data_IF_474814709163
#
_entry.id   IF_474814709163
#
_cell.length_a   1.000
_cell.length_b   1.000
_cell.length_c   1.000
_cell.angle_alpha   90.00
_cell.angle_beta   90.00
_cell.angle_gamma   90.00
#
_symmetry.space_group_name_H-M   'P 1'
#
loop_
_entity.id
_entity.type
_entity.pdbx_description
1 polymer ?
#
# COMPACT_ATOMS: atom_id res chain seq x y z
N UNK A 1 17.76 -42.59 -12.51
CA UNK A 1 16.68 -41.41 -11.72
C UNK A 1 16.95 -41.64 -10.52
N UNK A 2 17.41 -40.81 -9.88
CA UNK A 2 17.39 -40.14 -8.99
C UNK A 2 15.73 -40.19 -7.68
N UNK A 3 15.29 -40.92 -6.85
CA UNK A 3 14.00 -40.96 -6.67
C UNK A 3 14.09 -39.56 -5.61
N UNK A 4 13.59 -38.76 -6.82
CA UNK A 4 12.94 -37.07 -5.79
C UNK A 4 11.98 -37.78 -5.10
N UNK A 5 11.95 -38.21 -3.73
CA UNK A 5 11.40 -38.04 -2.50
C UNK A 5 10.52 -36.84 -2.64
N UNK A 6 9.23 -36.69 -3.62
CA UNK A 6 8.25 -35.39 -2.77
C UNK A 6 7.77 -35.40 -2.18
N UNK A 7 8.52 -33.84 -1.29
CA UNK A 7 7.74 -33.89 0.25
C UNK A 7 6.24 -33.93 -0.10
N UNK A 8 5.26 -34.57 0.52
CA UNK A 8 4.11 -34.47 1.08
C UNK A 8 4.05 -33.32 1.00
N UNK A 9 3.13 -32.81 -0.06
CA UNK A 9 2.45 -31.55 -0.57
C UNK A 9 2.00 -31.30 1.13
N UNK A 10 2.55 -30.37 1.62
CA UNK A 10 1.77 -30.03 3.39
C UNK A 10 3.24 -30.19 4.26
N UNK A 11 4.38 -30.26 4.15
CA UNK A 11 4.69 -29.69 5.52
C UNK A 11 4.91 -28.26 5.53
N UNK A 12 3.74 -26.82 6.17
CA UNK A 12 3.47 -25.95 6.15
C UNK A 12 4.61 -24.87 6.34
N UNK A 13 6.14 -25.42 6.22
CA UNK A 13 7.53 -24.57 6.68
C UNK A 13 8.30 -23.78 6.26
N UNK A 14 8.31 -24.70 4.76
CA UNK A 14 9.59 -24.50 3.90
C UNK A 14 9.01 -22.84 2.72
N UNK A 15 9.97 -21.65 3.09
CA UNK A 15 10.57 -21.00 2.24
C UNK A 15 11.06 -21.67 0.94
N UNK A 16 10.35 -21.78 -0.50
CA UNK A 16 11.20 -22.10 -1.76
C UNK A 16 11.86 -20.33 -2.32
N UNK A 17 13.13 -21.11 -2.47
CA UNK A 17 13.37 -19.99 -2.68
C UNK A 17 13.36 -20.06 -4.54
N UNK A 18 13.75 -18.62 -4.86
CA UNK A 18 13.12 -18.57 -6.53
C UNK A 18 14.11 -19.25 -7.45
N UNK A 19 15.13 -19.98 -7.34
CA UNK A 19 16.11 -20.91 -7.55
C UNK A 19 15.20 -22.33 -7.80
N UNK A 20 14.76 -22.74 -5.91
CA UNK A 20 14.08 -23.69 -6.19
C UNK A 20 12.67 -24.11 -6.65
N UNK A 21 11.98 -22.98 -6.73
CA UNK A 21 10.89 -23.10 -7.50
C UNK A 21 10.91 -23.27 -8.84
N UNK A 22 11.82 -22.29 -9.27
CA UNK A 22 11.84 -22.43 -11.06
C UNK A 22 12.58 -23.79 -11.28
N UNK A 23 13.14 -24.61 -10.26
CA UNK A 23 13.66 -26.14 -10.42
C UNK A 23 12.91 -27.22 -10.93
N UNK A 24 11.73 -26.94 -9.94
CA UNK A 24 10.30 -27.65 -9.52
C UNK A 24 8.80 -27.61 -10.36
N UNK A 25 8.94 -26.13 -10.74
CA UNK A 25 7.53 -26.01 -11.31
C UNK A 25 7.07 -26.94 -12.35
N UNK A 26 7.53 -27.22 -13.48
CA UNK A 26 7.27 -27.93 -14.35
C UNK A 26 6.63 -29.42 -14.01
N UNK A 27 7.74 -30.24 -13.11
CA UNK A 27 6.97 -31.52 -12.52
C UNK A 27 6.07 -31.63 -11.62
N UNK A 28 5.78 -29.89 -10.91
CA UNK A 28 4.91 -29.78 -10.07
C UNK A 28 3.33 -29.42 -10.84
N UNK A 29 3.50 -28.74 -11.45
CA UNK A 29 2.26 -28.43 -12.97
C UNK A 29 2.10 -30.42 -13.58
N UNK A 30 2.70 -31.12 -13.83
CA UNK A 30 2.55 -32.36 -14.31
C UNK A 30 2.04 -33.44 -13.21
N UNK A 31 2.66 -33.18 -11.83
CA UNK A 31 1.61 -33.51 -10.51
C UNK A 31 0.50 -33.52 -10.77
N UNK A 32 0.16 -31.61 -10.00
CA UNK A 32 -1.12 -31.09 -10.29
C UNK A 32 -2.05 -31.81 -11.24
N UNK A 33 -1.89 -31.95 -12.01
CA UNK A 33 -2.32 -32.04 -13.31
C UNK A 33 -2.91 -33.77 -13.32
N UNK A 34 -1.90 -34.55 -12.88
CA UNK A 34 -1.95 -36.21 -13.01
C UNK A 34 -2.89 -36.33 -11.14
N UNK A 35 -3.19 -35.71 -10.87
CA UNK A 35 -3.76 -35.69 -9.22
C UNK A 35 -4.77 -36.09 -8.98
N UNK A 36 -5.74 -37.22 -8.52
CA UNK A 36 -7.02 -37.48 -8.56
C UNK A 36 -8.08 -36.59 -7.49
N UNK A 37 -7.30 -36.65 -6.17
CA UNK A 37 -7.74 -36.29 -4.76
C UNK A 37 -7.90 -34.55 -5.36
N UNK A 38 -9.05 -34.02 -5.28
CA UNK A 38 -9.31 -32.79 -5.61
C UNK A 38 -8.80 -31.72 -4.27
N UNK A 39 -8.78 -32.67 -3.08
CA UNK A 39 -7.78 -31.51 -2.07
C UNK A 39 -6.81 -31.62 -2.02
N UNK A 40 -5.89 -33.07 -2.41
CA UNK A 40 -4.23 -32.58 -2.88
C UNK A 40 -4.20 -31.77 -3.95
N UNK A 41 -4.52 -31.98 -5.05
CA UNK A 41 -4.76 -30.86 -6.37
C UNK A 41 -4.88 -29.36 -6.07
N UNK A 42 -5.96 -29.18 -5.54
CA UNK A 42 -6.19 -27.72 -4.77
C UNK A 42 -4.79 -27.50 -4.14
N UNK A 43 -4.39 -28.25 -3.08
CA UNK A 43 -3.28 -27.52 -2.37
C UNK A 43 -2.06 -27.38 -2.89
N UNK A 44 -1.68 -28.45 -4.05
CA UNK A 44 -0.98 -28.29 -5.14
C UNK A 44 -1.10 -26.82 -5.88
N UNK A 45 -1.88 -26.67 -5.87
CA UNK A 45 -2.73 -25.64 -7.18
C UNK A 45 -2.34 -24.18 -6.30
N UNK A 46 -2.57 -24.18 -5.21
CA UNK A 46 -2.55 -23.06 -3.71
C UNK A 46 -1.03 -22.89 -3.70
N UNK A 47 -0.33 -23.78 -3.67
CA UNK A 47 1.44 -23.68 -3.52
C UNK A 47 1.55 -23.03 -4.94
N UNK A 48 1.22 -23.74 -6.12
CA UNK A 48 2.05 -23.31 -7.51
C UNK A 48 1.86 -21.75 -7.78
N UNK A 49 0.42 -21.62 -7.35
CA UNK A 49 0.11 -20.04 -7.43
C UNK A 49 0.61 -18.91 -6.49
N UNK A 50 0.75 -19.36 -5.45
CA UNK A 50 1.45 -18.18 -4.38
C UNK A 50 2.69 -17.90 -5.06
N UNK A 51 3.46 -19.23 -5.29
CA UNK A 51 5.10 -18.72 -5.80
C UNK A 51 5.21 -18.24 -7.09
N UNK A 52 4.33 -18.62 -7.96
CA UNK A 52 4.24 -17.87 -9.56
C UNK A 52 3.69 -16.31 -9.34
N UNK A 53 3.01 -15.48 -8.78
CA UNK A 53 2.99 -14.68 -8.60
C UNK A 53 3.90 -13.74 -8.18
N UNK A 54 4.81 -14.15 -7.32
CA UNK A 54 6.63 -13.92 -6.44
C UNK A 54 7.42 -13.47 -8.17
N UNK A 55 7.54 -14.86 -8.69
CA UNK A 55 8.69 -15.14 -8.86
C UNK A 55 8.91 -14.65 -10.56
N UNK A 56 7.38 -14.46 -11.19
CA UNK A 56 7.57 -14.54 -12.63
C UNK A 56 6.45 -12.97 -12.52
N UNK A 57 7.31 -11.63 -13.60
CA UNK A 57 6.66 -11.13 -13.47
C UNK A 57 5.94 -10.50 -14.69
N UNK A 58 5.46 -12.24 -16.05
CA UNK A 58 4.41 -11.78 -16.79
C UNK A 58 3.53 -12.80 -16.68
N UNK A 59 2.67 -12.98 -15.60
CA UNK A 59 2.17 -14.02 -15.27
C UNK A 59 0.96 -13.54 -15.52
N UNK A 60 0.11 -14.55 -16.22
CA UNK A 60 -1.18 -14.39 -15.86
C UNK A 60 -2.28 -15.02 -15.09
N UNK A 61 -2.05 -14.66 -13.67
CA UNK A 61 -2.67 -15.16 -12.43
C UNK A 61 -4.31 -15.59 -12.65
N UNK A 62 -4.67 -14.48 -13.21
CA UNK A 62 -5.88 -14.62 -13.33
C UNK A 62 -6.20 -16.40 -14.16
N UNK A 63 -6.21 -15.67 -15.39
CA UNK A 63 -6.37 -17.00 -16.52
C UNK A 63 -6.12 -18.44 -15.99
N UNK A 64 -5.21 -18.74 -15.12
CA UNK A 64 -4.42 -19.71 -14.40
C UNK A 64 -5.66 -19.90 -13.14
N UNK A 65 -6.29 -18.86 -12.59
CA UNK A 65 -7.06 -19.18 -11.71
C UNK A 65 -8.29 -19.91 -12.39
N UNK A 66 -9.01 -19.06 -13.21
CA UNK A 66 -9.99 -19.48 -14.16
C UNK A 66 -9.90 -21.29 -15.07
N UNK A 67 -8.72 -21.36 -15.60
CA UNK A 67 -8.57 -22.73 -15.48
C UNK A 67 -8.36 -23.79 -14.20
N UNK A 68 -7.78 -23.39 -12.96
CA UNK A 68 -8.05 -24.64 -12.11
C UNK A 68 -9.49 -24.39 -11.46
N UNK A 69 -9.97 -23.74 -11.27
CA UNK A 69 -10.94 -23.33 -10.93
C UNK A 69 -12.25 -24.09 -11.72
N UNK A 70 -12.34 -24.29 -13.45
CA UNK A 70 -12.75 -24.82 -14.14
C UNK A 70 -13.08 -26.67 -13.47
N UNK A 71 -12.06 -26.99 -13.38
CA UNK A 71 -11.04 -28.59 -12.72
C UNK A 71 -12.53 -28.75 -12.02
N UNK A 72 -12.48 -27.81 -10.82
CA UNK A 72 -13.27 -28.14 -9.59
C UNK A 72 -14.66 -28.09 -9.51
N UNK A 73 -15.00 -27.78 -10.97
CA UNK A 73 -16.70 -27.82 -11.68
C UNK A 73 -17.11 -26.76 -10.97
N UNK A 74 -16.71 -25.92 -10.32
CA UNK A 74 -17.12 -24.34 -10.10
C UNK A 74 -17.09 -23.50 -11.74
N UNK A 75 -18.43 -22.81 -11.88
CA UNK A 75 -17.90 -21.50 -12.77
C UNK A 75 -17.78 -20.29 -12.15
N UNK A 76 -16.72 -19.27 -12.50
CA UNK A 76 -16.70 -18.17 -11.84
C UNK A 76 -17.44 -17.52 -12.97
N UNK A 77 -17.71 -16.41 -12.64
CA UNK A 77 -18.31 -15.30 -13.06
C UNK A 77 -18.03 -14.22 -14.31
N UNK A 78 -18.14 -14.68 -15.50
CA UNK A 78 -17.34 -13.58 -16.75
C UNK A 78 -17.45 -12.39 -16.48
N UNK A 79 -16.46 -11.67 -17.32
CA UNK A 79 -16.41 -10.08 -16.93
C UNK A 79 -17.13 -9.66 -18.04
N UNK A 80 -17.63 -8.27 -16.73
CA UNK A 80 -18.45 -7.62 -17.33
C UNK A 80 -19.52 -7.59 -16.90
N UNK A 81 -21.30 -7.58 -17.22
CA UNK A 81 -22.08 -7.30 -16.24
C UNK A 81 -22.65 -7.77 -15.26
N UNK A 82 -22.72 -9.52 -15.86
CA UNK A 82 -22.47 -10.35 -14.92
C UNK A 82 -21.70 -10.30 -13.43
N UNK A 83 -20.44 -10.04 -13.47
CA UNK A 83 -19.76 -9.62 -12.28
C UNK A 83 -20.11 -8.71 -11.28
N UNK A 84 -20.85 -7.63 -12.13
CA UNK A 84 -21.24 -6.31 -11.40
C UNK A 84 -22.45 -6.81 -10.34
N UNK A 85 -23.81 -7.49 -11.09
CA UNK A 85 -24.54 -8.41 -10.59
C UNK A 85 -24.43 -8.82 -9.23
N UNK A 86 -23.28 -9.87 -9.40
CA UNK A 86 -23.10 -10.60 -8.57
C UNK A 86 -22.36 -10.21 -7.48
N UNK A 87 -21.68 -8.81 -7.95
CA UNK A 87 -20.97 -8.78 -6.99
C UNK A 87 -22.37 -7.70 -5.68
N UNK A 88 -22.94 -7.05 -6.59
CA UNK A 88 -24.16 -6.16 -5.57
C UNK A 88 -24.69 -7.65 -5.07
N UNK A 89 -25.14 -8.77 -5.05
CA UNK A 89 -25.58 -9.36 -4.50
C UNK A 89 -24.42 -9.88 -3.33
N UNK A 90 -23.53 -10.60 -3.34
CA UNK A 90 -22.25 -11.08 -2.53
C UNK A 90 -22.50 -9.51 -1.79
N UNK A 91 -22.18 -8.23 -1.71
CA UNK A 91 -22.49 -7.59 -0.90
C UNK A 91 -23.62 -7.67 -0.25
N UNK A 92 -24.86 -8.09 -0.40
CA UNK A 92 -25.99 -7.85 0.65
C UNK A 92 -25.97 -9.23 1.02
N UNK A 93 -25.44 -10.35 0.37
CA UNK A 93 -25.14 -11.51 1.27
C UNK A 93 -24.10 -11.23 2.68
N UNK A 94 -23.24 -10.38 2.08
CA UNK A 94 -22.34 -10.10 3.45
C UNK A 94 -22.89 -9.23 4.51
N UNK A 95 -23.99 -8.27 4.19
CA UNK A 95 -24.51 -7.47 5.49
C UNK A 95 -25.76 -8.87 5.53
N UNK A 96 -26.37 -8.86 4.64
CA UNK A 96 -27.76 -10.39 5.96
C UNK A 96 -26.73 -10.85 6.55
N UNK A 97 -25.72 -11.55 6.58
CA UNK A 97 -24.87 -12.53 7.06
C UNK A 97 -23.83 -12.14 8.44
N UNK A 98 -23.30 -10.58 8.00
CA UNK A 98 -23.08 -9.65 9.17
C UNK A 98 -23.88 -9.55 10.29
N UNK A 99 -25.42 -8.77 9.80
CA UNK A 99 -26.50 -8.32 10.48
C UNK A 99 -25.68 -7.37 11.55
N UNK A 100 -26.55 -6.92 12.34
CA UNK A 100 -26.47 -5.74 13.18
C UNK A 100 -25.04 -6.00 13.65
N UNK A 101 -23.96 -7.12 13.99
CA UNK A 101 -22.93 -7.49 14.67
C UNK A 101 -21.30 -7.19 13.62
N UNK A 102 -20.37 -6.72 14.58
CA UNK A 102 -19.25 -6.48 13.80
C UNK A 102 -18.96 -7.45 13.36
N UNK A 103 -17.96 -7.22 12.05
CA UNK A 103 -17.05 -8.01 11.46
C UNK A 103 -16.69 -9.90 12.67
N UNK A 104 -15.98 -8.90 13.38
CA UNK A 104 -15.25 -9.71 14.37
C UNK A 104 -16.08 -10.39 15.61
N UNK A 105 -17.41 -10.30 15.60
CA UNK A 105 -18.71 -10.47 16.55
C UNK A 105 -19.03 -11.68 15.64
N UNK A 106 -19.42 -11.54 14.03
CA UNK A 106 -19.79 -12.51 13.19
C UNK A 106 -18.94 -13.73 13.15
N UNK A 107 -17.58 -13.54 13.10
CA UNK A 107 -16.69 -14.48 13.21
C UNK A 107 -16.39 -15.13 14.56
N UNK A 108 -16.42 -14.91 15.40
CA UNK A 108 -16.42 -14.97 16.57
C UNK A 108 -17.76 -16.65 17.28
N UNK A 109 -18.66 -16.18 16.31
CA UNK A 109 -20.01 -16.96 16.82
C UNK A 109 -19.93 -17.98 15.83
N UNK A 110 -19.08 -18.27 14.96
CA UNK A 110 -18.71 -19.51 14.42
C UNK A 110 -18.09 -20.75 14.48
N UNK A 111 -18.56 -21.72 14.39
CA UNK A 111 -17.44 -22.86 14.31
C UNK A 111 -16.56 -23.35 12.98
N UNK A 112 -15.66 -23.69 14.08
CA UNK A 112 -14.23 -24.23 12.58
C UNK A 112 -14.47 -25.41 12.08
N UNK A 113 -14.66 -25.18 10.76
CA UNK A 113 -14.96 -26.70 9.85
C UNK A 113 -14.13 -26.79 8.52
N UNK A 114 -13.75 -27.44 8.19
CA UNK A 114 -13.08 -27.63 7.23
C UNK A 114 -13.59 -27.61 5.75
N UNK A 115 -12.77 -27.50 4.54
CA UNK A 115 -13.71 -27.64 3.22
C UNK A 115 -13.69 -28.67 3.17
N UNK A 116 -14.89 -29.14 2.06
CA UNK A 116 -15.32 -30.26 1.31
C UNK A 116 -15.08 -30.32 0.16
N UNK A 117 -15.15 -31.03 -0.37
CA UNK A 117 -15.17 -31.41 -2.10
C UNK A 117 -15.81 -30.08 -2.77
N UNK A 118 -16.62 -29.86 -2.76
CA UNK A 118 -17.75 -28.94 -3.26
C UNK A 118 -17.16 -27.50 -3.10
N UNK A 119 -16.21 -27.33 -2.25
CA UNK A 119 -15.16 -26.02 -1.43
C UNK A 119 -14.21 -25.90 -2.13
N UNK A 120 -13.34 -26.74 -2.27
CA UNK A 120 -12.13 -26.84 -2.40
C UNK A 120 -11.56 -25.61 -3.91
N UNK A 121 -12.24 -25.31 -4.54
CA UNK A 121 -12.13 -24.08 -5.20
C UNK A 121 -11.68 -22.56 -4.41
N UNK A 122 -12.39 -22.63 -3.67
CA UNK A 122 -11.83 -21.34 -2.70
C UNK A 122 -10.92 -21.48 -2.23
N UNK A 123 -9.49 -22.64 -1.99
CA UNK A 123 -8.64 -22.80 -2.15
C UNK A 123 -8.13 -22.36 -3.54
N UNK A 124 -8.06 -22.51 -4.32
CA UNK A 124 -7.54 -22.18 -5.62
C UNK A 124 -7.72 -20.81 -6.15
N UNK A 125 -8.75 -20.04 -5.23
CA UNK A 125 -8.72 -18.68 -5.27
C UNK A 125 -7.69 -18.32 -4.24
N UNK A 126 -7.93 -18.24 -3.31
CA UNK A 126 -7.03 -17.68 -2.02
C UNK A 126 -5.56 -17.19 -2.61
N UNK A 127 -4.55 -17.62 -3.35
CA UNK A 127 -3.49 -16.85 -3.51
C UNK A 127 -3.83 -15.55 -4.73
N UNK A 128 -5.13 -15.38 -4.82
CA UNK A 128 -5.16 -13.93 -5.26
C UNK A 128 -5.36 -12.84 -4.21
N UNK A 129 -5.65 -13.46 -2.96
CA UNK A 129 -5.56 -12.35 -1.95
C UNK A 129 -4.43 -11.84 -1.47
N UNK A 130 -2.71 -12.51 -1.84
CA UNK A 130 -1.76 -12.70 -1.64
C UNK A 130 -0.73 -11.96 -2.75
N UNK A 131 -1.53 -10.98 -3.61
CA UNK A 131 -0.74 -10.93 -4.81
C UNK A 131 -0.31 -9.06 -4.62
N UNK A 132 0.69 -8.95 -5.12
CA UNK A 132 1.76 -7.70 -4.83
C UNK A 132 0.86 -6.31 -5.75
N UNK A 133 0.08 -6.95 -6.64
CA UNK A 133 -0.21 -5.88 -7.34
C UNK A 133 -1.81 -6.38 -7.94
N UNK A 134 -3.01 -5.78 -7.72
CA UNK A 134 -4.33 -5.92 -7.89
C UNK A 134 -4.31 -5.55 -9.44
N UNK A 135 -4.01 -6.44 -10.67
CA UNK A 135 -4.82 -5.81 -12.04
C UNK A 135 -5.66 -6.05 -12.40
N UNK A 136 -6.97 -6.76 -11.72
CA UNK A 136 -8.78 -6.60 -11.94
C UNK A 136 -9.07 -6.65 -10.51
N UNK A 137 -9.83 -5.69 -10.14
CA UNK A 137 -10.34 -5.17 -8.76
C UNK A 137 -11.59 -5.73 -9.00
N UNK A 138 -12.31 -5.77 -9.98
CA UNK A 138 -13.41 -6.75 -9.76
C UNK A 138 -13.51 -8.13 -9.58
N UNK A 139 -13.11 -8.47 -9.76
CA UNK A 139 -12.25 -10.25 -9.65
C UNK A 139 -12.19 -10.15 -8.39
N UNK A 140 -11.06 -9.16 -7.96
CA UNK A 140 -9.94 -9.45 -6.50
C UNK A 140 -11.51 -9.17 -5.19
N UNK A 141 -12.52 -7.92 -5.77
CA UNK A 141 -13.47 -7.97 -4.93
C UNK A 141 -14.03 -9.33 -4.47
N UNK A 142 -14.59 -9.92 -5.97
CA UNK A 142 -15.96 -10.93 -5.78
C UNK A 142 -14.97 -11.97 -4.93
N UNK A 143 -13.98 -12.42 -5.41
CA UNK A 143 -13.05 -13.69 -4.81
C UNK A 143 -13.15 -13.25 -2.91
N UNK A 144 -12.42 -12.25 -2.88
CA UNK A 144 -13.13 -11.83 -0.98
C UNK A 144 -13.96 -11.86 -0.51
N UNK A 145 -15.30 -11.20 -1.00
CA UNK A 145 -16.19 -11.50 -0.38
C UNK A 145 -16.59 -13.15 -0.83
N UNK A 146 -16.57 -14.12 -1.69
CA UNK A 146 -16.87 -15.12 -1.97
C UNK A 146 -16.59 -15.72 -0.85
N UNK A 147 -14.83 -15.68 -0.66
CA UNK A 147 -14.75 -16.62 0.50
C UNK A 147 -14.92 -16.27 1.96
N UNK A 148 -15.41 -14.68 2.07
CA UNK A 148 -15.78 -14.08 3.31
C UNK A 148 -17.12 -14.53 3.39
N UNK A 149 -18.09 -14.72 2.67
CA UNK A 149 -19.26 -15.42 2.76
C UNK A 149 -19.74 -16.18 2.88
N UNK A 150 -18.86 -17.44 2.24
CA UNK A 150 -18.58 -18.67 2.05
C UNK A 150 -18.82 -18.94 3.64
N UNK A 151 -16.96 -18.28 4.70
CA UNK A 151 -17.10 -18.72 6.29
C UNK A 151 -18.19 -18.20 6.93
N UNK A 152 -19.24 -17.44 6.10
CA UNK A 152 -19.65 -16.56 7.30
C UNK A 152 -21.13 -17.51 7.75
N UNK A 153 -21.24 -18.48 6.38
CA UNK A 153 -22.70 -19.18 6.08
C UNK A 153 -22.33 -20.36 6.43
N UNK A 154 -21.11 -21.17 6.24
CA UNK A 154 -20.71 -22.62 6.59
C UNK A 154 -20.11 -22.98 7.67
N UNK A 155 -19.12 -21.94 8.11
CA UNK A 155 -18.54 -22.03 9.02
C UNK A 155 -16.77 -21.37 9.01
N UNK A 156 -16.00 -20.97 10.03
CA UNK A 156 -14.49 -20.98 9.53
C UNK A 156 -13.64 -21.60 9.09
N UNK A 157 -12.81 -21.61 7.95
CA UNK A 157 -12.04 -22.62 7.56
C UNK A 157 -10.26 -21.85 7.38
N UNK A 158 -9.66 -22.48 6.71
CA UNK A 158 -8.43 -22.11 6.61
C UNK A 158 -8.32 -21.03 5.61
N UNK A 159 -9.01 -20.78 4.94
CA UNK A 159 -8.76 -20.11 3.71
C UNK A 159 -9.62 -18.61 3.88
N UNK A 160 -10.46 -18.93 5.65
CA UNK A 160 -10.82 -17.26 5.70
C UNK A 160 -10.12 -16.08 5.88
N UNK A 161 -9.02 -16.64 6.28
CA UNK A 161 -7.84 -15.27 6.76
C UNK A 161 -7.50 -14.60 5.79
N UNK A 162 -7.39 -15.35 4.59
CA UNK A 162 -7.22 -14.80 2.88
C UNK A 162 -8.27 -14.09 2.63
N UNK A 163 -9.62 -14.12 2.96
CA UNK A 163 -11.01 -13.25 2.07
C UNK A 163 -10.95 -12.23 2.93
N UNK A 164 -10.89 -12.33 4.21
CA UNK A 164 -10.50 -10.92 5.67
C UNK A 164 -9.44 -10.29 4.95
N UNK A 165 -8.08 -10.59 4.88
CA UNK A 165 -6.88 -9.58 3.83
C UNK A 165 -7.44 -8.99 2.99
N UNK A 166 -8.06 -9.92 1.70
CA UNK A 166 -8.39 -9.39 0.57
C UNK A 166 -9.68 -8.24 0.85
N UNK A 167 -10.44 -8.19 2.13
CA UNK A 167 -11.52 -7.52 2.07
C UNK A 167 -10.83 -5.93 2.48
N UNK A 168 -10.01 -6.88 3.42
CA UNK A 168 -8.83 -5.45 4.60
C UNK A 168 -8.18 -4.36 3.12
N UNK A 169 -7.92 -4.98 2.10
CA UNK A 169 -6.93 -4.16 0.93
C UNK A 169 -8.29 -3.39 0.11
N UNK A 170 -9.14 -4.34 0.05
CA UNK A 170 -10.09 -3.18 -0.88
C UNK A 170 -10.87 -2.22 -0.13
N UNK A 171 -11.36 -2.67 1.10
CA UNK A 171 -12.12 -1.50 1.87
C UNK A 171 -11.34 0.02 2.12
N UNK A 172 -9.75 -0.53 2.34
CA UNK A 172 -8.56 0.91 2.06
C UNK A 172 -8.45 1.70 1.05
N UNK A 173 -8.21 0.54 0.04
CA UNK A 173 -8.24 1.47 -1.60
C UNK A 173 -9.50 1.73 -2.06
N UNK A 174 -10.91 0.92 -2.24
CA UNK A 174 -12.23 1.47 -2.63
C UNK A 174 -12.97 2.33 -1.82
N UNK A 175 -13.38 2.27 -0.81
CA UNK A 175 -13.90 3.04 0.32
C UNK A 175 -13.00 3.92 1.45
N UNK A 176 -11.52 4.02 0.96
CA UNK A 176 -10.80 4.27 2.51
C UNK A 176 -11.36 4.04 3.57
N UNK A 177 -12.05 3.18 4.13
CA UNK A 177 -12.41 2.91 5.45
C UNK A 177 -11.32 2.17 6.31
N UNK A 178 -10.87 2.78 6.99
CA UNK A 178 -9.21 2.36 7.98
C UNK A 178 -10.06 1.20 8.85
N UNK A 179 -11.35 1.93 9.82
CA UNK A 179 -11.26 1.19 10.70
C UNK A 179 -11.89 -0.41 10.61
N UNK A 180 -13.06 -0.65 8.98
CA UNK A 180 -13.12 -1.59 8.90
C UNK A 180 -12.07 -2.47 8.37
N UNK A 181 -11.50 -2.04 7.62
CA UNK A 181 -9.90 -3.09 7.15
C UNK A 181 -9.04 -3.43 8.20
N UNK A 182 -9.25 -2.49 8.69
CA UNK A 182 -7.95 -3.15 10.41
C UNK A 182 -9.08 -4.19 10.99
N UNK A 183 -9.94 -4.14 11.28
CA UNK A 183 -10.63 -5.27 11.90
C UNK A 183 -10.54 -6.53 11.13
N UNK A 184 -11.09 -6.44 9.77
CA UNK A 184 -10.78 -7.51 8.97
C UNK A 184 -9.60 -8.19 8.85
N UNK A 185 -8.11 -7.34 9.12
CA UNK A 185 -7.00 -7.74 8.95
C UNK A 185 -6.49 -8.15 10.16
N UNK A 186 -7.34 -8.07 11.18
CA UNK A 186 -6.70 -8.13 13.09
C UNK A 186 -7.42 -9.46 13.21
N UNK A 187 -8.31 -9.76 12.91
CA UNK A 187 -9.18 -11.02 12.97
C UNK A 187 -7.92 -12.08 11.91
N UNK A 188 -7.77 -11.80 10.29
CA UNK A 188 -7.04 -12.59 9.44
C UNK A 188 -5.48 -12.73 10.41
N UNK A 189 -5.24 -12.21 10.81
CA UNK A 189 -3.60 -11.82 11.26
C UNK A 189 -3.66 -13.27 12.72
N UNK A 190 -5.11 -13.01 13.88
CA UNK A 190 -4.96 -13.95 14.72
C UNK A 190 -5.28 -15.27 14.44
N UNK A 191 -6.12 -15.72 13.17
CA UNK A 191 -6.47 -16.82 12.36
C UNK A 191 -4.85 -17.39 12.34
N UNK A 192 -4.02 -16.64 11.39
CA UNK A 192 -2.89 -17.03 10.71
C UNK A 192 -1.83 -17.33 11.65
N UNK A 193 -2.05 -16.68 12.99
CA UNK A 193 -0.99 -16.60 14.22
C UNK A 193 -1.16 -18.47 14.73
N UNK A 194 -2.16 -18.82 15.09
CA UNK A 194 -2.40 -19.81 15.41
C UNK A 194 -1.53 -21.17 14.30
N UNK A 195 -1.91 -20.74 12.80
CA UNK A 195 -1.40 -22.22 11.57
C UNK A 195 -0.08 -22.32 11.80
N UNK A 196 0.69 -21.37 12.50
CA UNK A 196 2.42 -21.51 12.31
C UNK A 196 2.88 -21.42 11.24
N UNK A 197 2.66 -21.28 9.98
CA UNK A 197 2.96 -20.79 8.78
C UNK A 197 3.37 -19.56 8.84
N UNK A 198 5.18 -19.47 8.99
CA UNK A 198 5.91 -18.34 8.81
C UNK A 198 5.60 -17.50 7.80
N UNK A 199 5.68 -18.14 6.47
CA UNK A 199 4.97 -17.90 5.70
C UNK A 199 4.38 -16.65 5.29
N UNK A 200 2.44 -17.30 5.83
CA UNK A 200 2.04 -16.23 5.57
C UNK A 200 2.00 -15.00 6.81
N UNK A 201 2.25 -15.50 7.79
CA UNK A 201 2.10 -14.94 9.30
C UNK A 201 2.45 -13.64 8.76
N UNK A 202 4.20 -13.79 7.59
CA UNK A 202 4.89 -12.47 7.47
C UNK A 202 4.31 -11.74 6.54
N UNK A 203 3.70 -12.44 5.02
CA UNK A 203 3.41 -11.39 4.00
C UNK A 203 1.89 -10.93 4.73
N UNK A 204 1.46 -11.42 5.49
CA UNK A 204 0.33 -10.47 6.58
C UNK A 204 0.43 -9.45 7.41
N UNK A 205 1.17 -10.04 8.07
CA UNK A 205 2.27 -8.82 9.24
C UNK A 205 2.95 -7.39 7.77
N UNK A 206 3.67 -7.91 7.08
CA UNK A 206 3.73 -7.07 6.49
C UNK A 206 2.86 -5.88 5.64
N UNK A 207 1.96 -6.54 4.81
CA UNK A 207 0.72 -6.11 4.40
C UNK A 207 0.35 -5.22 5.60
N UNK A 208 -0.61 -5.78 6.54
CA UNK A 208 -0.65 -4.69 7.52
C UNK A 208 -0.05 -3.42 7.99
N UNK A 209 1.30 -3.90 8.69
CA UNK A 209 2.17 -3.12 9.37
C UNK A 209 2.27 -1.66 8.29
N UNK A 210 2.18 -1.83 7.24
CA UNK A 210 3.03 -1.05 5.40
C UNK A 210 1.90 -0.35 5.21
N UNK A 211 0.45 -1.20 5.37
CA UNK A 211 -0.33 -1.01 4.35
C UNK A 211 -2.13 -0.50 5.05
N UNK A 212 -1.90 -1.10 6.26
CA UNK A 212 -3.30 -0.41 7.02
C UNK A 212 -2.82 0.12 8.17
N UNK A 213 -2.05 -0.23 8.93
CA UNK A 213 -1.15 0.23 10.18
C UNK A 213 -0.88 1.68 9.94
N UNK A 214 -0.20 2.26 8.51
CA UNK A 214 0.45 3.74 8.92
C UNK A 214 -0.91 4.99 9.36
N UNK A 215 -2.44 4.33 8.23
CA UNK A 215 -3.35 4.86 8.27
C UNK A 215 -4.14 5.15 9.68
N UNK A 216 -3.62 4.05 10.64
CA UNK A 216 -4.53 4.42 11.97
C UNK A 216 -3.63 4.70 13.38
N UNK A 217 -1.86 4.46 13.02
CA UNK A 217 -1.13 4.77 13.84
C UNK A 217 -0.13 5.56 13.87
N UNK A 218 0.84 5.74 14.81
CA UNK A 218 2.05 6.49 14.48
C UNK A 218 2.87 5.33 13.72
N UNK A 219 3.93 6.04 13.14
CA UNK A 219 4.85 6.00 12.34
C UNK A 219 5.69 4.78 13.64
N UNK A 220 6.15 4.99 14.36
CA UNK A 220 6.68 4.63 15.71
C UNK A 220 6.40 3.10 16.09
N UNK A 221 4.69 3.18 16.05
CA UNK A 221 4.11 1.67 16.20
C UNK A 221 4.19 1.26 14.88
N UNK A 222 4.15 1.30 13.71
CA UNK A 222 4.29 0.58 12.52
C UNK A 222 5.58 -0.11 12.93
N UNK A 223 6.76 0.65 12.79
CA UNK A 223 8.14 0.54 12.81
C UNK A 223 8.08 -0.83 13.78
N UNK A 224 8.04 -0.65 14.91
CA UNK A 224 8.19 -1.33 16.13
C UNK A 224 7.21 -2.54 15.87
N UNK A 225 6.31 -2.88 15.47
CA UNK A 225 5.25 -4.10 14.75
C UNK A 225 6.16 -4.94 13.67
N UNK A 226 6.87 -4.43 12.90
CA UNK A 226 8.07 -4.71 11.63
C UNK A 226 8.78 -5.12 12.57
N UNK A 227 9.52 -4.48 13.01
CA UNK A 227 10.77 -4.58 13.65
C UNK A 227 10.44 -6.29 14.65
N UNK A 228 9.45 -6.44 15.18
CA UNK A 228 9.20 -7.29 15.97
C UNK A 228 8.74 -8.74 15.82
N UNK A 229 7.96 -8.45 14.41
CA UNK A 229 7.54 -9.65 13.12
C UNK A 229 9.01 -9.74 12.29
N UNK A 230 10.12 -9.16 12.15
CA UNK A 230 10.85 -9.16 10.83
C UNK A 230 11.55 -10.32 11.23
N UNK A 231 11.80 -10.51 12.94
CA UNK A 231 12.72 -11.46 13.32
C UNK A 231 12.53 -13.01 12.31
N UNK A 232 11.34 -13.51 12.48
CA UNK A 232 11.08 -14.78 11.52
C UNK A 232 11.64 -14.71 10.28
N UNK A 233 11.74 -13.50 9.32
CA UNK A 233 11.97 -13.12 8.22
C UNK A 233 13.59 -13.55 7.93
N UNK A 234 14.19 -12.46 9.18
CA UNK A 234 15.95 -12.13 9.38
C UNK A 234 16.74 -13.79 8.98
N UNK A 235 16.05 -14.82 9.91
CA UNK A 235 16.24 -15.57 10.00
C UNK A 235 15.90 -16.45 8.73
N UNK A 236 15.30 -16.29 7.66
CA UNK A 236 14.60 -16.93 6.84
C UNK A 236 15.95 -16.77 5.49
N UNK A 237 15.44 -17.94 4.74
CA UNK A 237 16.67 -17.65 3.24
C UNK A 237 15.84 -16.84 1.81
N UNK A 238 14.59 -16.15 2.58
CA UNK A 238 13.90 -15.66 1.68
C UNK A 238 14.08 -14.24 0.87
N UNK A 239 14.85 -14.11 0.11
CA UNK A 239 15.75 -13.07 -0.64
C UNK A 239 14.79 -12.28 -0.87
N UNK A 240 13.56 -12.28 -1.38
CA UNK A 240 12.29 -11.91 -2.26
C UNK A 240 11.40 -11.34 -0.73
N UNK A 241 11.19 -11.76 0.11
CA UNK A 241 10.42 -11.39 1.09
C UNK A 241 11.48 -10.16 2.14
N UNK A 242 12.54 -10.32 2.21
CA UNK A 242 13.55 -9.36 2.65
C UNK A 242 13.70 -8.33 2.45
N UNK A 243 13.74 -8.33 0.88
CA UNK A 243 13.61 -7.10 -0.15
C UNK A 243 12.12 -6.33 -0.25
N UNK A 244 11.42 -7.01 -0.03
CA UNK A 244 9.77 -6.68 -0.49
C UNK A 244 9.55 -5.97 1.35
N UNK A 245 9.90 -6.24 2.46
CA UNK A 245 10.14 -5.57 3.71
C UNK A 245 10.46 -4.42 3.66
N UNK A 246 12.37 -4.58 3.06
CA UNK A 246 13.24 -3.56 3.03
C UNK A 246 13.04 -2.02 2.37
N UNK A 247 12.23 -2.79 0.85
CA UNK A 247 11.22 -1.94 0.03
C UNK A 247 10.30 -0.58 0.48
N UNK A 248 9.29 -1.63 1.56
CA UNK A 248 8.28 -1.16 2.14
C UNK A 248 8.81 -0.42 3.21
N UNK A 249 9.87 -0.45 4.20
CA UNK A 249 10.14 0.44 5.74
C UNK A 249 10.88 1.53 4.57
N UNK A 250 12.00 1.33 3.64
CA UNK A 250 12.31 2.43 3.04
C UNK A 250 11.59 3.40 2.01
N UNK A 251 9.94 3.25 1.57
CA UNK A 251 9.05 3.94 0.89
C UNK A 251 8.21 4.50 2.16
N UNK A 252 7.93 3.47 3.61
CA UNK A 252 7.67 4.52 4.72
C UNK A 252 8.43 5.27 5.48
N UNK A 253 10.04 5.20 4.99
CA UNK A 253 10.80 6.27 5.53
C UNK A 253 10.52 7.69 4.96
N UNK A 254 10.40 7.66 3.32
CA UNK A 254 10.32 8.35 2.50
C UNK A 254 9.39 9.37 2.52
N UNK A 255 7.86 8.22 2.91
CA UNK A 255 7.25 9.12 3.31
C UNK A 255 6.85 9.83 4.52
N UNK A 256 7.77 9.55 5.51
CA UNK A 256 7.98 10.23 7.00
C UNK A 256 8.89 11.75 6.75
N UNK A 257 9.10 11.94 5.70
CA UNK A 257 10.30 12.83 5.07
C UNK A 257 11.48 12.58 5.06
N UNK A 258 11.88 11.41 5.21
CA UNK A 258 13.39 11.09 5.32
C UNK A 258 13.70 11.15 3.52
N UNK A 259 14.79 11.35 3.38
CA UNK A 259 15.77 11.44 2.13
C UNK A 259 16.13 10.55 1.48
N UNK A 260 16.20 9.73 0.36
CA UNK A 260 16.73 8.68 0.33
C UNK A 260 17.96 8.10 0.62
N UNK A 261 18.66 8.53 0.79
CA UNK A 261 20.16 8.08 1.37
C UNK A 261 19.78 7.35 2.81
N UNK A 262 19.04 8.34 3.48
CA UNK A 262 18.91 8.24 4.97
C UNK A 262 17.93 7.30 5.26
N UNK A 263 16.78 7.16 4.34
CA UNK A 263 15.71 6.18 4.29
C UNK A 263 16.20 4.97 3.67
N UNK A 264 17.27 4.11 3.08
CA UNK A 264 17.60 3.36 2.63
C UNK A 264 18.87 2.99 3.97
N UNK A 265 19.77 3.29 3.79
CA UNK A 265 20.44 3.45 5.12
C UNK A 265 19.68 2.45 6.78
N UNK A 266 18.75 3.61 6.81
CA UNK A 266 17.68 2.95 8.07
C UNK A 266 17.65 1.98 7.93
N UNK A 267 16.23 1.53 6.75
CA UNK A 267 16.06 0.43 5.98
C UNK A 267 16.71 -0.93 6.12
N UNK A 268 18.16 -0.63 5.38
CA UNK A 268 19.08 -1.64 5.43
C UNK A 268 19.80 -2.36 6.58
N UNK A 269 20.19 -1.30 7.60
CA UNK A 269 20.53 -0.94 9.04
C UNK A 269 19.49 -2.03 9.82
N UNK A 270 17.75 -1.82 9.74
CA UNK A 270 17.27 -1.98 10.95
C UNK A 270 16.53 -3.79 10.29
N UNK A 271 16.79 -3.88 9.40
CA UNK A 271 16.39 -4.81 8.56
C UNK A 271 17.51 -6.01 7.89
N UNK A 272 18.20 -5.75 6.78
CA UNK A 272 19.13 -6.26 6.55
C UNK A 272 19.17 -5.52 4.99
N UNK A 273 20.25 -6.20 4.81
CA UNK A 273 21.22 -6.03 3.36
C UNK A 273 21.14 -6.83 2.24
N UNK A 274 19.85 -6.97 1.59
CA UNK A 274 19.20 -6.90 0.77
C UNK A 274 18.55 -5.98 -0.75
N UNK A 275 19.18 -6.72 -2.00
CA UNK A 275 18.59 -5.86 -2.80
C UNK A 275 16.96 -6.17 -2.61
N UNK A 276 16.12 -4.89 -3.33
CA UNK A 276 14.58 -4.98 -4.16
C UNK A 276 14.48 -4.71 -4.84
N UNK A 277 13.77 -5.48 -5.62
CA UNK A 277 12.84 -4.59 -6.92
C UNK A 277 12.23 -3.68 -6.97
N UNK A 278 12.12 -2.40 -7.50
CA UNK A 278 11.77 -1.46 -7.68
C UNK A 278 11.51 -0.82 -9.01
N UNK A 279 10.23 -1.05 -9.62
CA UNK A 279 9.79 -0.50 -10.65
C UNK A 279 9.61 0.70 -11.16
N UNK A 280 10.40 0.98 -12.21
CA UNK A 280 10.75 2.50 -12.87
C UNK A 280 9.85 3.27 -12.55
N UNK A 281 8.37 3.31 -12.69
CA UNK A 281 8.15 4.33 -12.34
C UNK A 281 7.51 4.97 -11.58
N UNK A 282 7.61 3.80 -10.02
CA UNK A 282 7.63 4.19 -8.64
C UNK A 282 9.43 4.77 -8.28
N UNK A 283 10.13 4.10 -8.98
CA UNK A 283 11.78 4.91 -8.51
C UNK A 283 11.84 6.37 -9.17
N UNK A 284 10.83 6.49 -10.57
CA UNK A 284 10.43 7.91 -11.15
C UNK A 284 9.55 8.90 -10.11
N UNK A 285 8.94 8.40 -9.53
CA UNK A 285 7.83 9.18 -8.60
C UNK A 285 9.09 9.72 -7.27
N UNK A 286 9.53 8.22 -6.61
CA UNK A 286 10.67 9.19 -5.67
C UNK A 286 11.62 9.65 -6.05
N UNK A 287 12.26 9.83 -7.07
CA UNK A 287 12.94 10.92 -7.44
C UNK A 287 12.60 12.56 -7.09
N UNK A 288 11.04 12.12 -8.04
CA UNK A 288 10.43 13.75 -8.01
C UNK A 288 9.90 14.09 -6.80
N UNK A 289 9.71 13.21 -5.96
CA UNK A 289 9.29 13.72 -4.65
C UNK A 289 10.77 13.96 -3.83
N UNK A 290 12.05 14.02 -4.68
CA UNK A 290 12.99 14.50 -3.70
C UNK A 290 12.78 16.48 -3.74
N UNK A 291 13.67 16.79 -3.10
CA UNK A 291 13.32 18.43 -2.58
C UNK A 291 14.10 19.25 -3.80
N UNK A 292 14.97 18.55 -4.49
CA UNK A 292 15.67 19.26 -5.60
C UNK A 292 14.81 19.23 -6.70
N UNK A 293 13.46 18.59 -6.95
CA UNK A 293 13.07 17.92 -8.22
C UNK A 293 11.51 18.63 -7.75
N UNK A 294 11.06 18.48 -6.73
CA UNK A 294 9.86 18.88 -6.35
C UNK A 294 8.95 20.15 -7.01
N UNK A 295 10.09 20.87 -7.32
CA UNK A 295 9.56 22.59 -7.24
C UNK A 295 10.14 22.72 -8.88
N UNK A 296 10.56 22.05 -9.84
CA UNK A 296 11.00 22.13 -11.15
C UNK A 296 9.47 21.93 -11.93
N UNK A 297 8.62 22.76 -12.66
CA UNK A 297 7.62 22.56 -13.72
C UNK A 297 7.02 21.05 -14.80
N UNK A 298 8.39 20.82 -14.99
CA UNK A 298 8.73 19.96 -16.00
C UNK A 298 8.46 18.45 -15.04
N UNK A 299 8.90 18.38 -13.67
CA UNK A 299 8.53 17.22 -12.88
C UNK A 299 7.04 16.69 -11.82
N UNK A 300 6.07 18.37 -12.13
CA UNK A 300 5.02 18.61 -11.66
C UNK A 300 4.18 18.09 -12.88
N UNK A 301 4.30 18.59 -14.13
CA UNK A 301 3.77 17.68 -15.11
C UNK A 301 3.84 16.56 -15.19
N UNK A 302 4.89 15.58 -15.12
CA UNK A 302 5.12 14.44 -15.65
C UNK A 302 4.26 13.24 -14.46
N UNK A 303 4.33 14.24 -12.66
CA UNK A 303 3.40 13.61 -11.88
C UNK A 303 1.99 13.53 -12.20
N UNK A 304 1.39 14.65 -12.85
CA UNK A 304 0.23 14.24 -13.25
C UNK A 304 -0.25 13.28 -14.40
N UNK A 305 1.10 13.22 -15.30
CA UNK A 305 0.25 12.39 -15.92
C UNK A 305 0.70 10.76 -15.18
N UNK A 306 1.40 10.55 -14.83
CA UNK A 306 1.26 9.16 -13.87
C UNK A 306 0.31 9.03 -12.94
N UNK A 307 -0.26 10.14 -12.02
CA UNK A 307 -1.84 10.04 -11.34
C UNK A 307 -2.92 9.68 -12.65
N UNK A 308 -2.63 10.11 -13.61
CA UNK A 308 -3.56 10.12 -14.59
C UNK A 308 -3.90 9.13 -15.60
N UNK A 309 -2.72 8.13 -15.64
CA UNK A 309 -2.21 7.07 -16.33
C UNK A 309 -2.62 5.68 -15.35
N UNK A 310 -1.85 5.47 -14.39
CA UNK A 310 -1.97 4.25 -13.70
C UNK A 310 -2.14 4.40 -11.82
N UNK A 311 -3.48 4.45 -11.94
CA UNK A 311 -3.87 4.74 -10.34
C UNK A 311 -3.71 3.33 -9.52
N UNK A 312 -3.51 2.45 -10.17
CA UNK A 312 -3.37 1.23 -9.59
C UNK A 312 -1.78 0.99 -8.71
N UNK A 313 -1.09 2.27 -9.04
CA UNK A 313 0.41 2.02 -9.00
C UNK A 313 0.56 2.73 -7.51
N UNK A 314 -0.39 3.21 -7.03
CA UNK A 314 -0.76 4.36 -5.83
C UNK A 314 -1.78 4.53 -4.84
N UNK A 315 -2.87 3.52 -5.33
CA UNK A 315 -3.99 3.46 -4.46
C UNK A 315 -4.56 2.77 -3.56
N UNK A 316 -4.25 2.79 -2.42
CA UNK A 316 -4.67 2.03 -1.08
C UNK A 316 -2.83 1.93 -0.89
N UNK A 317 -1.99 2.41 -1.10
CA UNK A 317 -0.29 2.37 -0.69
C UNK A 317 -0.08 4.31 -0.18
N UNK A 318 0.77 4.54 0.81
CA UNK A 318 1.31 5.66 1.25
C UNK A 318 1.76 6.25 -0.03
N UNK A 319 1.68 6.07 -1.46
CA UNK A 319 2.52 6.86 -2.38
C UNK A 319 0.97 7.87 -2.78
N UNK A 320 -0.06 7.44 -2.52
CA UNK A 320 -1.18 8.13 -2.77
C UNK A 320 -1.57 9.86 -2.25
N UNK A 321 -1.27 9.86 -0.68
CA UNK A 321 -0.92 11.08 -0.47
C UNK A 321 -0.05 12.08 -0.84
N UNK A 322 1.63 11.38 -1.30
CA UNK A 322 2.50 12.45 -1.72
C UNK A 322 2.04 12.86 -3.13
N UNK A 323 1.69 12.07 -3.91
CA UNK A 323 1.26 12.36 -5.21
C UNK A 323 -0.09 13.59 -5.04
N UNK A 324 -0.97 13.19 -4.40
CA UNK A 324 -1.87 14.66 -3.98
C UNK A 324 -1.15 15.95 -3.79
N UNK A 325 -0.43 15.71 -2.84
CA UNK A 325 0.37 16.99 -2.65
C UNK A 325 1.06 17.73 -3.66
N UNK A 326 1.69 17.07 -4.79
CA UNK A 326 2.22 17.37 -6.19
C UNK A 326 1.25 18.15 -6.80
N UNK A 327 -0.40 17.22 -6.66
CA UNK A 327 -1.18 18.07 -7.46
C UNK A 327 -1.76 18.90 -7.15
N UNK A 328 -1.52 19.18 -5.99
CA UNK A 328 -2.24 20.84 -5.44
C UNK A 328 -1.34 21.71 -5.80
N UNK A 329 0.08 21.70 -5.29
CA UNK A 329 1.18 22.47 -5.93
C UNK A 329 1.58 22.92 -7.59
N UNK A 330 1.01 21.82 -7.94
CA UNK A 330 0.66 22.26 -9.78
C UNK A 330 -0.34 22.64 -9.94
N UNK A 331 -1.44 22.60 -9.36
CA UNK A 331 -2.67 23.48 -9.91
C UNK A 331 -2.36 24.80 -9.40
N UNK A 332 -2.00 25.05 -8.27
CA UNK A 332 -1.69 26.56 -7.91
C UNK A 332 -0.36 27.28 -8.74
N UNK A 333 0.70 26.76 -9.20
CA UNK A 333 2.01 26.87 -10.39
C UNK A 333 1.35 27.16 -12.01
N UNK A 334 0.06 26.43 -12.03
CA UNK A 334 -0.56 26.91 -13.84
C UNK A 334 -1.31 28.27 -13.40
N UNK A 335 -1.62 28.53 -12.71
CA UNK A 335 -2.47 29.73 -12.13
C UNK A 335 -3.83 29.43 -12.99
N UNK A 336 -4.22 28.20 -13.27
CA UNK A 336 -5.58 28.34 -13.46
C UNK A 336 -6.39 27.81 -12.22
N UNK A 337 -7.37 29.03 -12.39
CA UNK A 337 -8.39 28.69 -11.48
C UNK A 337 -8.95 27.51 -11.50
N UNK A 338 -8.52 26.35 -10.62
CA UNK A 338 -8.90 24.92 -10.50
C UNK A 338 -9.28 24.73 -8.64
N UNK A 339 -10.09 25.49 -8.89
CA UNK A 339 -10.64 25.80 -6.88
C UNK A 339 -11.45 24.26 -6.38
N UNK A 340 -11.97 23.71 -7.54
CA UNK A 340 -12.86 22.59 -7.36
C UNK A 340 -11.89 21.28 -7.21
N UNK A 341 -10.74 21.39 -8.33
CA UNK A 341 -9.27 20.18 -8.06
C UNK A 341 -8.91 20.00 -6.84
N UNK A 342 -7.97 21.55 -6.01
CA UNK A 342 -7.96 21.55 -4.69
C UNK A 342 -8.24 21.38 -3.87
N UNK A 343 -9.68 21.54 -3.89
CA UNK A 343 -10.93 21.49 -2.81
C UNK A 343 -11.52 19.74 -2.63
N UNK A 344 -10.86 19.27 -3.43
CA UNK A 344 -11.25 17.74 -3.58
C UNK A 344 -10.12 17.21 -3.16
N UNK A 345 -8.96 17.88 -3.56
CA UNK A 345 -7.77 17.04 -2.75
C UNK A 345 -7.48 17.27 -1.14
N UNK A 346 -8.34 18.66 -0.76
CA UNK A 346 -8.34 19.25 0.26
C UNK A 346 -9.11 18.13 1.57
N UNK A 347 -10.36 17.96 0.63
CA UNK A 347 -11.02 17.15 0.95
C UNK A 347 -10.97 15.88 1.63
N UNK A 348 -9.91 15.29 0.78
CA UNK A 348 -9.28 14.00 1.34
C UNK A 348 -8.37 13.66 2.20
N UNK A 349 -7.46 15.19 2.32
CA UNK A 349 -6.36 15.19 3.30
C UNK A 349 -7.46 15.31 4.83
N UNK A 350 -8.31 16.08 4.59
CA UNK A 350 -9.29 16.20 6.22
C UNK A 350 -10.06 15.18 6.19
N UNK A 351 -10.23 14.09 5.65
CA UNK A 351 -10.78 12.96 5.79
C UNK A 351 -9.63 12.09 6.62
N UNK A 352 -8.86 11.73 5.68
CA UNK A 352 -7.36 10.99 6.13
C UNK A 352 -6.79 11.65 7.48
N UNK A 353 -6.82 12.84 7.94
CA UNK A 353 -6.25 13.58 8.90
C UNK A 353 -7.20 13.06 9.97
N UNK A 354 -8.50 12.52 10.07
CA UNK A 354 -9.77 12.45 10.85
C UNK A 354 -9.36 10.92 11.40
N UNK A 355 -8.68 10.07 10.76
CA UNK A 355 -7.83 8.68 11.06
C UNK A 355 -6.86 8.81 11.64
N UNK A 356 -5.43 9.81 11.29
CA UNK A 356 -4.01 10.06 11.55
C UNK A 356 -3.86 11.06 10.66
N UNK A 357 -4.00 11.79 12.39
CA UNK A 357 -3.20 13.46 12.57
C UNK A 357 -2.13 13.50 12.19
N UNK A 358 -1.24 12.67 13.14
CA UNK A 358 0.25 12.62 12.71
C UNK A 358 0.79 12.51 11.70
N UNK A 359 0.30 11.69 10.88
CA UNK A 359 0.56 11.57 9.46
C UNK A 359 0.15 12.59 8.33
N UNK A 360 -1.02 12.70 8.38
CA UNK A 360 -1.92 13.79 8.07
C UNK A 360 -1.91 15.20 8.18
N UNK A 361 -2.24 15.40 9.26
CA UNK A 361 -2.52 17.03 9.68
C UNK A 361 -1.49 17.86 8.97
N UNK A 362 -0.05 17.81 8.61
CA UNK A 362 1.04 18.13 8.01
C UNK A 362 0.55 18.59 6.54
N UNK A 363 0.08 17.74 5.70
CA UNK A 363 -0.38 17.58 4.37
C UNK A 363 -1.57 18.57 4.44
N UNK A 364 -2.49 18.40 5.38
CA UNK A 364 -4.24 18.98 5.34
C UNK A 364 -4.23 20.57 5.48
N UNK A 365 -3.22 20.88 6.27
CA UNK A 365 -2.85 22.16 6.75
C UNK A 365 -1.91 22.76 5.46
N UNK A 366 -1.01 22.09 5.03
CA UNK A 366 -0.51 22.61 3.96
C UNK A 366 -1.06 22.64 2.57
N UNK A 367 -1.96 21.75 2.23
CA UNK A 367 -2.86 21.80 0.62
C UNK A 367 -4.07 22.45 1.33
N UNK A 368 -4.43 22.56 2.16
CA UNK A 368 -5.72 23.92 2.50
C UNK A 368 -4.77 25.12 2.67
N UNK A 369 -3.93 25.19 3.01
CA UNK A 369 -3.16 26.62 2.56
C UNK A 369 -2.80 27.02 1.23
N UNK A 370 -2.41 26.13 0.00
CA UNK A 370 -2.70 26.13 -1.13
C UNK A 370 -4.02 26.19 -1.75
N UNK A 371 -5.05 25.65 -1.17
CA UNK A 371 -6.42 25.80 -1.85
C UNK A 371 -7.11 27.21 -1.04
N UNK A 372 -6.58 27.58 -0.30
CA UNK A 372 -7.24 29.34 0.47
C UNK A 372 -6.28 30.38 -0.61
N UNK A 373 -5.31 30.06 -0.80
CA UNK A 373 -4.36 30.54 -2.23
C UNK A 373 -5.34 31.14 -3.11
N UNK A 374 -5.89 30.44 -3.72
CA UNK A 374 -6.53 30.45 -4.82
C UNK A 374 -7.83 31.35 -4.55
N UNK A 375 -8.42 31.03 -3.77
CA UNK A 375 -9.54 32.14 -3.39
C UNK A 375 -8.96 33.66 -2.53
N UNK A 376 -7.85 33.53 -2.95
CA UNK A 376 -6.90 35.27 -2.32
C UNK A 376 -7.51 35.06 -0.77
N UNK A 377 -7.10 34.18 -0.15
CA UNK A 377 -7.51 34.23 1.44
C UNK A 377 -5.95 34.17 2.27
N UNK A 378 -5.55 35.07 1.98
CA UNK A 378 -3.54 35.63 1.56
C UNK A 378 -3.34 35.38 3.22
N UNK A 379 -3.98 35.87 4.45
CA UNK A 379 -3.84 35.72 5.69
C UNK A 379 -4.03 34.42 6.50
N UNK A 380 -5.20 33.59 5.56
CA UNK A 380 -5.43 32.28 6.36
C UNK A 380 -4.31 31.15 5.67
N UNK A 381 -3.69 31.53 4.10
CA UNK A 381 -2.93 31.01 3.74
C UNK A 381 -1.54 30.88 4.51
N UNK A 382 -1.57 32.65 5.25
CA UNK A 382 -0.02 31.86 5.79
C UNK A 382 0.18 31.64 6.95
N UNK A 383 -0.91 31.87 8.06
CA UNK A 383 -1.11 30.93 8.91
C UNK A 383 -1.30 29.35 8.88
N UNK A 384 -1.91 28.79 7.72
CA UNK A 384 -1.95 27.38 7.51
C UNK A 384 -0.55 27.29 7.02
N UNK A 385 0.21 27.40 6.35
CA UNK A 385 1.78 27.44 6.26
C UNK A 385 2.37 27.03 7.19
N UNK A 386 2.29 27.98 7.98
CA UNK A 386 3.09 28.20 9.42
C UNK A 386 2.71 27.10 10.51
N UNK A 387 1.33 26.86 10.87
CA UNK A 387 0.65 25.44 11.02
C UNK A 387 1.30 24.33 10.94
N UNK A 388 1.45 24.17 9.31
CA UNK A 388 1.98 22.91 8.57
C UNK A 388 3.25 23.02 9.13
N UNK A 389 4.01 23.91 8.82
CA UNK A 389 5.97 23.91 9.14
C UNK A 389 5.75 23.63 11.22
N UNK A 390 4.55 23.86 11.83
CA UNK A 390 5.24 24.14 13.51
C UNK A 390 5.24 22.71 13.63
N UNK A 391 3.82 21.80 12.97
CA UNK A 391 3.75 20.02 12.98
C UNK A 391 4.91 19.49 12.61
N UNK A 392 6.18 19.70 11.42
CA UNK A 392 6.50 19.20 11.25
C UNK A 392 7.97 19.20 11.91
N UNK A 393 7.90 20.35 12.81
CA UNK A 393 9.26 20.36 13.25
C UNK A 393 10.12 19.32 14.48
N UNK A 394 9.15 17.84 13.92
CA UNK A 394 9.63 16.98 14.87
C UNK A 394 10.45 15.60 14.20
N UNK A 395 10.64 15.35 13.08
CA UNK A 395 11.08 14.22 12.03
C UNK A 395 11.57 14.29 10.34
N UNK A 396 10.46 14.99 9.85
CA UNK A 396 10.44 15.65 8.21
C UNK A 396 10.85 16.43 7.69
N UNK A 397 12.77 16.19 7.33
CA UNK A 397 13.60 16.69 6.59
C UNK A 397 12.86 17.69 4.94
N UNK A 398 12.39 16.50 4.52
CA UNK A 398 11.69 17.03 3.32
C UNK A 398 10.49 17.83 3.00
N UNK A 399 9.58 17.46 3.90
CA UNK A 399 8.26 17.92 3.96
C UNK A 399 8.58 19.27 4.53
N UNK A 400 9.42 19.50 5.38
CA UNK A 400 9.65 20.79 6.29
C UNK A 400 10.47 21.79 4.98
N UNK A 401 11.32 21.30 4.13
CA UNK A 401 12.14 22.27 3.33
C UNK A 401 11.13 22.29 1.90
N UNK A 402 10.14 21.24 1.66
CA UNK A 402 9.03 21.73 0.96
C UNK A 402 8.05 22.85 1.04
N UNK A 403 7.61 22.70 2.81
CA UNK A 403 5.99 23.53 2.78
C UNK A 403 6.93 25.35 3.21
N UNK A 404 8.17 24.96 3.48
CA UNK A 404 9.13 26.33 3.84
C UNK A 404 9.37 27.30 3.01
N UNK A 405 9.83 26.27 1.08
CA UNK A 405 9.80 26.78 -0.11
C UNK A 405 9.10 27.37 -0.62
N UNK A 406 7.80 26.59 -0.24
CA UNK A 406 6.97 26.85 -1.41
C UNK A 406 5.93 28.16 -0.69
N UNK A 407 5.69 28.38 0.49
CA UNK A 407 5.99 29.75 1.41
C UNK A 407 6.53 30.56 0.71
N UNK A 408 8.05 30.64 0.80
CA UNK A 408 8.71 31.28 0.26
C UNK A 408 8.35 32.23 -1.08
N UNK A 409 8.51 31.11 -1.88
CA UNK A 409 8.35 31.22 -3.61
C UNK A 409 6.62 32.36 -3.54
N UNK A 410 5.68 31.78 -2.79
CA UNK A 410 4.19 31.95 -3.29
C UNK A 410 4.32 33.55 -2.62
N UNK A 411 4.65 33.45 -1.95
CA UNK A 411 4.78 35.24 -0.99
C UNK A 411 5.41 36.07 -1.68
N UNK A 412 6.55 35.83 -2.63
CA UNK A 412 7.49 36.18 -3.01
C UNK A 412 6.62 37.04 -4.13
N UNK A 413 6.32 35.78 -5.28
CA UNK A 413 5.60 36.05 -5.99
C UNK A 413 4.37 37.04 -6.35
N UNK A 414 3.74 37.08 -4.63
CA UNK A 414 2.55 37.71 -4.28
C UNK A 414 3.13 39.11 -3.73
N UNK A 415 4.34 40.18 -3.71
CA UNK A 415 5.03 40.51 -3.72
C UNK A 415 4.14 41.28 -2.13
N UNK A 416 4.02 40.06 -0.74
CA UNK A 416 4.01 40.63 0.26
C UNK A 416 4.95 41.41 0.83
N UNK A 417 4.55 41.67 2.07
CA UNK A 417 5.56 42.80 3.14
C UNK A 417 7.12 42.44 3.09
N UNK A 418 8.13 43.22 2.52
CA UNK A 418 9.44 43.09 2.25
C UNK A 418 10.05 42.18 4.41
N UNK A 419 9.37 42.75 5.11
CA UNK A 419 9.90 42.06 6.58
C UNK A 419 9.13 40.67 6.57
N UNK A 420 7.82 40.46 6.26
CA UNK A 420 7.63 38.73 6.17
C UNK A 420 8.49 37.83 4.92
N UNK A 421 9.04 38.69 3.83
CA UNK A 421 9.54 37.81 3.17
C UNK A 421 11.10 37.57 3.54
N UNK A 422 11.75 38.59 4.56
CA UNK A 422 12.61 38.06 5.21
C UNK A 422 12.98 36.98 6.09
N UNK A 423 11.74 37.09 6.45
CA UNK A 423 11.45 36.21 7.95
C UNK A 423 11.38 34.63 7.11
N UNK A 424 10.67 34.66 6.11
CA UNK A 424 10.61 33.66 5.16
C UNK A 424 11.52 33.28 4.92
N UNK A 425 12.81 33.87 4.08
CA UNK A 425 14.15 34.10 3.51
C UNK A 425 14.65 33.01 4.62
N UNK A 426 14.99 33.59 5.44
CA UNK A 426 15.95 33.45 6.95
C UNK A 426 14.87 31.75 6.91
N UNK A 427 13.78 31.60 7.52
CA UNK A 427 12.95 30.09 8.09
C UNK A 427 13.88 29.51 6.92
N UNK A 428 13.08 29.39 5.88
CA UNK A 428 13.46 28.60 4.66
C UNK A 428 15.08 28.19 4.08
N UNK A 429 16.45 29.01 4.89
CA UNK A 429 17.23 28.94 4.50
C UNK A 429 17.99 28.31 5.57
N UNK A 430 17.59 28.66 6.97
CA UNK A 430 18.15 27.78 8.08
C UNK A 430 17.44 26.66 7.76
N UNK A 431 16.23 26.20 7.34
CA UNK A 431 15.23 24.68 7.45
C UNK A 431 16.47 23.73 5.96
N UNK A 432 16.88 24.70 4.99
CA UNK A 432 17.30 24.12 4.25
C UNK A 432 18.98 23.93 4.06
N UNK A 433 19.87 24.47 5.36
CA UNK A 433 20.59 24.14 5.98
C UNK A 433 20.95 23.23 6.89
N UNK A 434 19.80 22.95 7.60
CA UNK A 434 19.65 21.59 8.66
C UNK A 434 19.13 20.53 7.98
N UNK A 435 18.53 20.28 6.64
CA UNK A 435 17.87 19.41 6.11
C UNK A 435 18.30 19.22 4.30
N UNK A 436 19.09 20.63 3.78
CA UNK A 436 18.88 19.77 2.45
C UNK A 436 20.50 19.42 2.25
N UNK A 437 20.66 18.67 1.28
CA UNK A 437 21.93 18.57 0.47
C UNK A 437 22.45 19.90 -0.08
N UNK A 438 23.93 19.98 -0.51
CA UNK A 438 24.84 20.81 -0.84
C UNK A 438 24.03 21.43 -2.12
N UNK A 439 23.67 20.59 -3.01
CA UNK A 439 23.24 20.80 -3.76
C UNK A 439 21.45 21.75 -4.22
N UNK A 440 20.80 21.12 -3.19
CA UNK A 440 19.26 21.43 -2.83
C UNK A 440 19.47 23.37 -1.90
N UNK A 441 20.64 23.76 -1.39
CA UNK A 441 21.21 24.68 -0.81
C UNK A 441 21.74 25.59 -2.09
N UNK A 442 22.63 25.34 -2.60
CA UNK A 442 23.07 26.12 -3.71
C UNK A 442 22.11 26.63 -4.82
N UNK A 443 20.98 25.29 -5.22
CA UNK A 443 20.08 25.63 -6.00
C UNK A 443 18.85 26.93 -5.23
N UNK A 444 18.49 26.63 -3.81
CA UNK A 444 18.07 27.75 -2.86
C UNK A 444 18.86 29.38 -3.15
N UNK A 445 19.76 29.04 -3.06
CA UNK A 445 20.38 30.84 -3.02
C UNK A 445 20.51 31.55 -4.51
N UNK A 446 20.44 30.45 -5.58
CA UNK A 446 20.89 30.56 -6.72
C UNK A 446 19.11 31.01 -7.35
N UNK A 447 17.84 30.45 -6.75
CA UNK A 447 16.59 31.29 -6.55
C UNK A 447 16.33 32.30 -5.73
N UNK A 448 16.56 32.52 -5.35
CA UNK A 448 16.24 33.61 -4.15
C UNK A 448 17.64 34.65 -3.77
N UNK A 449 18.07 35.37 -5.21
CA UNK A 449 19.62 35.70 -4.61
C UNK A 449 19.59 36.93 -4.00
N UNK A 450 18.28 37.22 -3.84
CA UNK A 450 18.20 38.86 -3.72
C UNK A 450 16.93 39.32 -2.92
N UNK A 451 16.61 38.32 -1.61
CA UNK A 451 15.51 38.77 -0.99
C UNK A 451 16.74 38.96 0.28
#
# INVERSE_FOLDING_TARGET
MKDINLPTFLSDHQFVSKNQFNAIKSDLIATIDSTESLNDQSNGVMFYLTHLDRYEEENNLIDLIYKYVSITGYEMPDKGIHMHRDLSIQHLRLLENVGEDSINNAFTSRQIEPLDETSYYLRVLAPLMLCEEIKDWEVYKWVALEIVNFSLENGINEITPYGCLGLARYMMTKYEDMHLANDYAKYALTEIEKSNNKLLINAFYSDYAFIILPWLKEISECTQLIEDKYQLIRESEDAYLKGKNIKRYYQMMLFSGMNKEEALAVSQGRLSVESFDQKPEISAILEMYQLSKMTQRVNLEKVIMLIDKSPELYEGNLLHPSLLVMKAVHINNQKINDEGGLRKVFDRFKYWAGYSPNLFDVLKHFVEAEWRLQRNEIEKSKSLYKQALDLSSSNKSDLNCLIALRRLAVFSDLHIDKNDLKVFYNEALSIYQEFGDQKAIESFLKRFPSI
#
